data_IF_735983470278
#
_entry.id   IF_735983470278
#
_cell.length_a   1.000
_cell.length_b   1.000
_cell.length_c   1.000
_cell.angle_alpha   90.00
_cell.angle_beta   90.00
_cell.angle_gamma   90.00
#
_symmetry.space_group_name_H-M   'P 1'
#
loop_
_entity.id
_entity.type
_entity.pdbx_description
1 polymer ?
#
# COMPACT_ATOMS: atom_id res chain seq x y z
N UNK A 1 -5.46 -14.19 -5.67
CA UNK A 1 -4.98 -12.40 -5.77
C UNK A 1 -6.49 -12.40 -6.71
N UNK A 2 -6.93 -13.26 -7.74
CA UNK A 2 -8.26 -13.14 -8.88
C UNK A 2 -9.15 -12.97 -7.98
N UNK A 3 -9.39 -13.94 -6.87
CA UNK A 3 -10.85 -13.70 -6.06
C UNK A 3 -10.85 -12.07 -5.56
N UNK A 4 -12.23 -11.86 -6.05
CA UNK A 4 -12.46 -10.53 -5.78
C UNK A 4 -13.35 -10.26 -4.54
N UNK A 5 -14.16 -11.32 -4.36
CA UNK A 5 -14.56 -11.54 -3.05
C UNK A 5 -14.58 -11.90 -1.58
N UNK A 6 -14.85 -11.84 -0.39
CA UNK A 6 -14.60 -12.78 0.76
C UNK A 6 -14.60 -14.33 0.35
N UNK A 7 -15.98 -14.49 0.13
CA UNK A 7 -16.82 -16.21 -0.59
C UNK A 7 -15.78 -16.89 -1.39
N UNK A 8 -15.20 -15.96 -2.37
CA UNK A 8 -14.11 -16.72 -3.35
C UNK A 8 -12.48 -17.14 -2.30
N UNK A 9 -12.48 -16.60 -1.76
CA UNK A 9 -11.50 -16.55 -0.91
C UNK A 9 -11.42 -17.95 -0.23
N UNK A 10 -12.59 -17.68 0.77
CA UNK A 10 -13.04 -18.85 1.60
C UNK A 10 -13.14 -19.97 0.88
N UNK A 11 -13.92 -19.93 -0.21
CA UNK A 11 -13.80 -21.06 -0.82
C UNK A 11 -12.84 -21.94 -1.45
N UNK A 12 -11.55 -21.16 -1.91
CA UNK A 12 -10.42 -21.67 -2.91
C UNK A 12 -9.82 -22.28 -1.46
N UNK A 13 -9.99 -21.96 -0.50
CA UNK A 13 -9.13 -21.91 1.03
C UNK A 13 -9.81 -23.23 1.59
N UNK A 14 -11.00 -23.76 1.49
CA UNK A 14 -11.81 -24.78 2.09
C UNK A 14 -11.28 -26.10 0.76
N UNK A 15 -11.38 -25.56 -0.33
CA UNK A 15 -10.92 -26.45 -1.52
C UNK A 15 -9.59 -26.90 -1.49
N UNK A 16 -8.38 -25.87 -0.71
CA UNK A 16 -7.11 -26.09 -0.05
C UNK A 16 -7.08 -26.55 0.97
N UNK A 17 -8.49 -27.22 1.59
CA UNK A 17 -8.44 -28.00 3.25
C UNK A 17 -7.58 -26.80 4.03
N UNK A 18 -7.50 -25.66 4.35
CA UNK A 18 -6.60 -24.44 5.20
C UNK A 18 -7.19 -23.73 5.69
N UNK A 19 -8.84 -23.54 4.89
CA UNK A 19 -10.25 -22.99 5.91
C UNK A 19 -10.08 -23.30 7.55
N UNK A 20 -10.29 -24.48 7.22
CA UNK A 20 -11.13 -24.80 8.66
C UNK A 20 -9.89 -25.31 9.70
N UNK A 21 -8.56 -25.68 8.90
CA UNK A 21 -7.81 -26.09 10.08
C UNK A 21 -6.98 -24.91 11.18
N UNK A 22 -7.21 -24.93 12.49
CA UNK A 22 -6.48 -24.10 13.24
C UNK A 22 -4.97 -23.95 13.27
N UNK A 23 -4.72 -24.81 12.89
CA UNK A 23 -3.06 -25.16 13.02
C UNK A 23 -2.06 -24.21 12.11
N UNK A 24 -2.85 -24.44 10.63
CA UNK A 24 -1.64 -23.41 10.09
C UNK A 24 -2.53 -21.97 9.70
N UNK A 25 -3.17 -21.61 10.66
CA UNK A 25 -3.21 -20.12 11.29
C UNK A 25 -2.48 -19.49 12.43
N UNK A 26 -1.47 -19.08 11.91
CA UNK A 26 -0.09 -18.53 12.75
C UNK A 26 -1.13 -17.22 13.07
N UNK A 27 -0.89 -16.58 14.55
CA UNK A 27 -1.19 -15.44 15.58
C UNK A 27 -0.36 -14.14 14.43
N UNK A 28 -1.20 -13.80 14.43
CA UNK A 28 -0.86 -11.93 13.77
C UNK A 28 0.39 -11.26 14.84
N UNK A 29 1.34 -10.75 15.06
CA UNK A 29 2.31 -10.47 15.77
C UNK A 29 2.70 -12.12 16.97
N UNK A 30 2.72 -13.05 16.22
CA UNK A 30 2.82 -13.91 17.27
C UNK A 30 1.96 -14.09 19.08
N UNK A 31 0.80 -13.35 19.05
CA UNK A 31 0.28 -12.62 19.72
C UNK A 31 -1.47 -13.09 20.00
N UNK A 32 -1.99 -14.48 20.77
CA UNK A 32 -2.86 -14.51 20.97
C UNK A 32 -4.31 -13.65 20.99
N UNK A 33 -3.97 -12.19 21.66
CA UNK A 33 -4.61 -11.36 22.25
C UNK A 33 -3.85 -9.64 21.57
N UNK A 34 -4.03 -10.15 20.14
CA UNK A 34 -3.94 -8.89 19.07
C UNK A 34 -4.91 -8.02 18.48
N UNK A 35 -6.09 -8.62 18.93
CA UNK A 35 -7.65 -7.57 18.30
C UNK A 35 -7.42 -6.60 19.33
N UNK A 36 -7.04 -6.38 20.54
CA UNK A 36 -7.41 -4.69 21.31
C UNK A 36 -5.84 -4.11 20.59
N UNK A 37 -4.84 -4.04 20.24
CA UNK A 37 -3.80 -3.32 19.54
C UNK A 37 -3.79 -3.15 17.83
N UNK A 38 -4.66 -4.51 17.13
CA UNK A 38 -4.70 -3.91 15.93
C UNK A 38 -6.20 -3.30 15.80
N UNK A 39 -7.09 -3.29 16.69
CA UNK A 39 -8.74 -2.77 16.60
C UNK A 39 -8.31 -1.15 17.01
N UNK A 40 -7.80 -0.90 17.92
CA UNK A 40 -7.41 0.47 18.02
C UNK A 40 -6.22 1.62 17.42
N UNK A 41 -5.51 0.54 16.49
CA UNK A 41 -4.59 1.53 15.37
C UNK A 41 -5.66 2.55 14.55
N UNK A 42 -6.91 2.47 14.31
CA UNK A 42 -7.21 3.56 12.99
C UNK A 42 -8.55 2.95 13.25
N UNK A 43 -9.57 4.25 13.44
CA UNK A 43 -10.94 4.37 12.67
C UNK A 43 -11.16 5.54 11.81
N UNK A 44 -10.52 5.55 11.07
CA UNK A 44 -10.71 6.29 9.94
C UNK A 44 -9.97 4.66 8.78
N UNK A 45 -11.73 4.46 7.92
CA UNK A 45 -10.96 3.85 6.75
C UNK A 45 -10.01 4.31 5.51
N UNK A 46 -10.25 5.69 4.92
CA UNK A 46 -9.11 6.18 4.20
C UNK A 46 -7.93 6.75 5.34
N UNK A 47 -8.19 6.89 6.48
CA UNK A 47 -6.44 6.94 6.79
C UNK A 47 -5.63 5.85 7.15
N UNK A 48 -6.75 4.82 6.97
CA UNK A 48 -5.73 3.74 6.94
C UNK A 48 -5.15 2.85 5.73
N UNK A 49 -5.84 3.20 4.82
CA UNK A 49 -5.92 2.84 3.47
C UNK A 49 -4.46 3.73 2.81
N UNK A 50 -4.19 5.34 3.12
CA UNK A 50 -3.47 5.99 2.99
C UNK A 50 -2.47 5.64 3.76
N UNK A 51 -1.71 5.20 4.79
CA UNK A 51 -0.62 4.31 5.43
C UNK A 51 -0.14 2.76 4.93
N UNK A 52 -1.47 2.73 3.80
CA UNK A 52 -0.71 1.41 3.02
C UNK A 52 -0.32 2.08 1.97
N UNK A 53 -0.53 3.00 1.40
CA UNK A 53 0.27 3.62 0.65
C UNK A 53 1.30 4.56 0.64
N UNK A 54 1.48 4.86 1.83
CA UNK A 54 2.76 5.51 2.56
C UNK A 54 3.66 4.70 2.42
N UNK A 55 3.84 3.41 3.08
CA UNK A 55 4.38 1.86 3.33
C UNK A 55 4.87 1.47 2.21
N UNK A 56 4.13 1.47 0.81
CA UNK A 56 4.25 1.04 -0.47
C UNK A 56 5.01 2.56 -1.26
N UNK A 57 4.81 3.54 -0.74
CA UNK A 57 6.36 4.57 -1.10
C UNK A 57 7.46 4.20 -0.21
N UNK A 58 7.01 4.13 0.74
CA UNK A 58 8.48 3.65 1.80
C UNK A 58 9.53 2.73 1.19
N UNK A 59 8.38 1.78 0.74
CA UNK A 59 9.27 0.81 0.02
C UNK A 59 9.95 0.61 -1.09
N UNK A 60 9.17 2.10 -1.73
CA UNK A 60 10.10 2.89 -3.09
C UNK A 60 11.49 3.12 -2.76
N UNK A 61 11.07 4.11 -2.13
CA UNK A 61 12.43 4.94 -1.33
C UNK A 61 13.51 3.66 -0.76
N UNK A 62 13.26 3.01 -0.02
CA UNK A 62 13.83 2.42 0.21
C UNK A 62 14.75 1.33 -0.04
N UNK A 63 14.18 0.64 -1.44
CA UNK A 63 14.20 -0.24 -2.88
C UNK A 63 15.29 0.42 -3.36
N UNK A 64 14.99 1.91 -3.97
CA UNK A 64 16.21 2.63 -4.56
C UNK A 64 17.18 2.77 -3.89
N UNK A 65 16.97 3.17 -2.20
CA UNK A 65 18.42 3.58 -1.79
C UNK A 65 19.05 2.15 -1.72
N UNK A 66 18.76 0.99 -1.22
CA UNK A 66 19.69 -0.40 -1.63
C UNK A 66 20.16 -0.76 -2.83
N UNK A 67 19.30 -0.53 -3.78
CA UNK A 67 19.73 -0.71 -5.25
C UNK A 67 21.03 0.89 -5.37
N UNK A 68 20.83 1.41 -4.72
CA UNK A 68 22.32 2.35 -4.97
C UNK A 68 23.49 2.05 -4.04
N UNK A 69 23.71 0.80 -3.26
CA UNK A 69 24.14 0.23 -2.28
C UNK A 69 24.61 0.77 -0.80
N UNK A 70 23.38 1.86 -0.74
CA UNK A 70 23.55 2.34 0.82
C UNK A 70 22.74 2.06 1.70
N UNK A 71 23.18 2.01 3.15
CA UNK A 71 22.27 1.35 3.90
C UNK A 71 21.73 2.54 4.55
N UNK A 72 20.11 2.05 4.86
CA UNK A 72 19.16 3.45 4.71
C UNK A 72 19.50 4.10 6.07
N UNK A 73 20.04 3.55 7.16
CA UNK A 73 20.58 4.59 8.49
C UNK A 73 21.34 4.79 8.53
N UNK A 74 22.44 4.58 7.47
CA UNK A 74 23.65 5.21 7.33
C UNK A 74 24.15 6.18 6.99
N UNK A 75 24.82 7.57 7.44
CA UNK A 75 25.13 8.75 7.40
C UNK A 75 25.45 9.00 5.90
N UNK A 76 25.60 8.47 4.88
CA UNK A 76 25.36 8.28 3.57
C UNK A 76 23.74 8.08 3.01
N UNK A 77 23.00 7.89 3.49
CA UNK A 77 21.28 7.88 3.50
C UNK A 77 21.22 9.17 3.12
N UNK A 78 20.48 9.61 2.33
CA UNK A 78 19.29 10.61 2.19
C UNK A 78 19.14 11.30 3.50
N UNK A 79 19.24 12.81 3.96
CA UNK A 79 18.55 13.09 5.24
C UNK A 79 17.42 13.78 5.17
N UNK A 80 16.33 13.54 4.43
CA UNK A 80 15.05 13.58 3.87
C UNK A 80 14.20 12.90 2.51
N UNK A 81 13.27 13.04 2.69
CA UNK A 81 12.44 12.25 1.88
C UNK A 81 12.56 13.26 0.51
N UNK A 82 12.51 14.41 0.12
CA UNK A 82 12.98 15.82 -0.64
C UNK A 82 14.47 14.77 -1.24
N UNK A 83 15.32 14.72 -0.22
CA UNK A 83 16.58 14.59 -1.01
C UNK A 83 16.84 13.26 -1.29
N UNK A 84 16.26 11.94 -1.15
CA UNK A 84 16.17 10.91 -1.46
C UNK A 84 15.03 10.87 -3.02
N UNK A 85 14.48 11.21 -3.14
CA UNK A 85 13.09 11.66 -4.39
C UNK A 85 13.99 12.33 -5.65
N UNK A 86 14.77 13.32 -5.34
CA UNK A 86 16.07 13.82 -6.22
C UNK A 86 17.70 13.25 -5.79
N UNK A 87 17.91 12.70 -5.26
CA UNK A 87 18.77 11.48 -5.63
C UNK A 87 18.56 10.09 -6.38
N UNK A 88 17.36 9.62 -6.07
CA UNK A 88 17.12 8.31 -6.72
C UNK A 88 16.74 8.02 -7.94
N UNK A 89 15.45 9.44 -7.91
CA UNK A 89 13.82 9.39 -9.30
C UNK A 89 14.79 10.81 -10.04
N UNK A 90 15.53 11.58 -9.78
CA UNK A 90 15.99 12.66 -10.84
C UNK A 90 17.01 12.27 -11.17
N UNK A 91 18.00 11.52 -10.34
CA UNK A 91 19.34 11.45 -10.84
C UNK A 91 20.67 12.71 -10.15
N UNK A 92 20.09 13.28 -9.44
CA UNK A 92 20.83 14.06 -8.43
C UNK A 92 21.81 14.08 -7.55
N UNK A 93 22.98 14.57 -7.82
CA UNK A 93 24.09 14.07 -6.84
C UNK A 93 24.55 15.37 -5.78
N UNK A 94 24.64 14.59 -4.76
CA UNK A 94 25.23 15.78 -3.45
C UNK A 94 26.19 17.27 -4.01
N UNK A 95 26.08 18.14 -3.61
CA UNK A 95 24.97 18.56 -2.53
C UNK A 95 23.70 18.74 -3.50
N UNK A 96 22.28 18.60 -2.84
CA UNK A 96 21.27 18.49 -3.42
C UNK A 96 20.48 19.38 -2.82
N UNK A 97 19.64 20.90 -3.93
CA UNK A 97 19.54 21.85 -3.62
C UNK A 97 18.08 21.65 -2.42
N UNK A 98 18.10 22.37 -1.51
CA UNK A 98 16.63 22.32 -0.80
C UNK A 98 15.10 22.03 -1.30
N UNK A 99 15.09 22.78 -2.61
CA UNK A 99 13.99 22.65 -3.05
C UNK A 99 14.06 21.96 -4.26
N UNK A 100 14.90 20.79 -4.15
CA UNK A 100 15.01 19.84 -5.11
C UNK A 100 13.94 18.62 -4.74
N UNK A 101 13.54 17.53 -5.10
CA UNK A 101 13.02 16.78 -5.00
C UNK A 101 11.71 16.40 -5.29
N UNK A 102 10.87 17.65 -5.53
CA UNK A 102 9.26 18.09 -5.40
C UNK A 102 8.74 17.27 -6.98
N UNK A 103 8.51 16.36 -6.31
CA UNK A 103 7.71 14.85 -7.24
C UNK A 103 6.56 16.06 -8.52
N UNK A 104 5.70 16.65 -7.56
CA UNK A 104 4.56 17.90 -8.28
C UNK A 104 5.14 18.21 -9.70
N UNK A 105 6.17 18.75 -10.23
CA UNK A 105 6.94 19.22 -11.14
C UNK A 105 7.54 18.18 -12.15
N UNK A 106 7.44 17.31 -11.83
CA UNK A 106 7.66 16.10 -13.19
C UNK A 106 6.65 15.75 -13.67
N UNK A 107 7.39 15.93 -15.51
CA UNK A 107 6.19 15.59 -16.42
C UNK A 107 5.10 14.53 -16.32
N UNK A 108 4.30 14.96 -16.88
CA UNK A 108 3.19 13.90 -16.69
C UNK A 108 3.77 12.30 -17.18
N UNK A 109 4.37 12.29 -17.99
CA UNK A 109 5.34 11.15 -19.12
C UNK A 109 5.98 10.43 -17.19
N UNK A 110 6.90 11.25 -16.50
CA UNK A 110 7.49 10.84 -15.41
C UNK A 110 6.87 10.16 -14.59
N UNK A 111 5.71 11.17 -13.94
CA UNK A 111 4.80 10.86 -13.19
C UNK A 111 4.16 9.52 -13.08
N UNK A 112 3.81 9.26 -14.96
CA UNK A 112 3.04 8.03 -15.14
C UNK A 112 4.37 6.76 -15.02
N UNK A 113 5.67 6.71 -15.80
CA UNK A 113 6.30 6.23 -15.40
C UNK A 113 6.83 5.65 -13.98
N UNK A 114 6.93 6.69 -13.12
CA UNK A 114 6.54 5.68 -11.40
C UNK A 114 5.66 5.86 -10.96
N UNK A 115 4.31 6.18 -11.32
CA UNK A 115 3.17 5.70 -10.71
C UNK A 115 3.28 4.29 -11.42
N UNK A 116 3.11 4.13 -12.05
CA UNK A 116 3.21 2.56 -12.53
C UNK A 116 4.14 1.33 -11.92
N UNK A 117 4.94 2.51 -11.21
CA UNK A 117 5.95 1.35 -9.95
C UNK A 117 4.85 1.51 -8.48
N UNK A 118 3.61 1.84 -8.76
CA UNK A 118 3.40 2.38 -7.68
C UNK A 118 1.69 2.70 -7.85
N UNK A 119 0.90 1.45 -7.52
CA UNK A 119 -0.53 1.38 -8.12
C UNK A 119 -1.77 1.04 -6.84
N UNK A 120 -2.68 1.69 -7.26
CA UNK A 120 -3.68 1.45 -6.41
C UNK A 120 -5.04 0.70 -7.30
N UNK A 121 -5.47 -0.37 -7.23
CA UNK A 121 -6.12 -0.82 -8.40
C UNK A 121 -7.54 -1.53 -7.70
N UNK A 122 -9.15 -0.89 -8.09
CA UNK A 122 -9.92 -1.21 -7.72
C UNK A 122 -10.56 -2.47 -8.75
N UNK A 123 -11.22 -3.62 -7.85
CA UNK A 123 -11.67 -5.04 -8.32
C UNK A 123 -13.15 -5.21 -7.84
N UNK A 124 -13.67 -6.52 -7.82
CA UNK A 124 -14.86 -7.04 -7.58
C UNK A 124 -16.41 -6.17 -7.52
N UNK A 125 -16.67 -5.89 -6.42
CA UNK A 125 -17.90 -5.47 -6.46
C UNK A 125 -18.27 -3.93 -7.11
N UNK A 126 -19.33 -3.99 -7.65
CA UNK A 126 -19.84 -2.43 -8.39
C UNK A 126 -21.10 -2.27 -6.67
N UNK A 127 -21.42 -0.78 -6.63
CA UNK A 127 -21.49 -0.23 -5.68
C UNK A 127 -23.08 -0.44 -5.14
N UNK A 128 -23.68 -0.43 -6.17
CA UNK A 128 -25.25 -1.59 -5.45
C UNK A 128 -25.18 -3.56 -5.12
N UNK A 129 -23.80 -3.51 -5.31
CA UNK A 129 -23.47 -5.44 -5.16
C UNK A 129 -22.65 -5.40 -3.50
N UNK A 130 -22.12 -4.51 -3.37
CA UNK A 130 -21.00 -4.49 -2.28
C UNK A 130 -20.02 -3.32 -2.22
N UNK A 131 -18.85 -3.77 -1.39
CA UNK A 131 -17.61 -3.43 -1.45
C UNK A 131 -16.63 -3.33 -2.40
N UNK A 132 -15.67 -2.57 -2.71
CA UNK A 132 -14.94 -2.95 -4.08
C UNK A 132 -13.71 -3.64 -3.11
N UNK A 133 -13.00 -4.74 -3.95
CA UNK A 133 -11.72 -4.68 -3.47
C UNK A 133 -11.21 -4.24 -3.73
N UNK A 134 -9.69 -3.52 -3.27
CA UNK A 134 -8.76 -2.75 -3.24
C UNK A 134 -7.09 -3.65 -3.18
N UNK A 135 -6.48 -3.64 -4.56
CA UNK A 135 -5.00 -3.59 -4.34
C UNK A 135 -4.26 -2.46 -4.55
N UNK A 136 -3.18 -2.60 -3.77
CA UNK A 136 -2.03 -1.94 -3.66
C UNK A 136 -1.01 -2.57 -3.80
N UNK A 137 -0.07 -1.75 -5.11
CA UNK A 137 1.02 -2.79 -5.45
C UNK A 137 2.23 -1.52 -5.51
N UNK A 138 3.31 -1.91 -5.08
CA UNK A 138 4.69 -1.21 -5.69
C UNK A 138 5.49 -2.61 -6.28
N UNK A 139 6.72 -1.81 -6.63
CA UNK A 139 7.94 -2.37 -6.80
C UNK A 139 9.19 -2.19 -5.95
N UNK A 140 8.84 -1.60 -5.00
CA UNK A 140 10.09 -1.60 -4.12
C UNK A 140 10.66 -2.66 -3.27
N UNK A 141 11.74 -2.85 -1.70
CA UNK A 141 12.12 -3.29 -1.63
C UNK A 141 11.70 -4.74 -1.80
N UNK A 142 10.29 -5.16 -1.23
CA UNK A 142 9.62 -6.46 -1.32
C UNK A 142 10.40 -7.34 0.24
N UNK A 143 9.87 -8.81 0.29
CA UNK A 143 10.32 -9.39 1.30
C UNK A 143 10.33 -10.95 1.03
N UNK A 144 11.14 -11.40 1.97
CA UNK A 144 11.80 -12.66 1.78
C UNK A 144 10.77 -13.29 2.96
N UNK A 145 10.08 -14.46 2.03
CA UNK A 145 8.91 -15.62 2.72
C UNK A 145 8.84 -15.27 4.71
N UNK A 146 10.22 -15.94 4.72
CA UNK A 146 10.43 -16.20 6.42
C UNK A 146 11.22 -15.49 6.92
N UNK A 147 10.75 -13.84 6.54
CA UNK A 147 10.75 -12.74 7.19
C UNK A 147 9.56 -11.51 7.21
N UNK A 148 8.35 -12.55 6.33
CA UNK A 148 7.15 -11.72 6.66
C UNK A 148 6.82 -11.48 8.55
N UNK A 149 6.96 -12.85 9.04
CA UNK A 149 6.47 -12.51 10.29
C UNK A 149 7.20 -11.26 11.54
N UNK A 150 8.16 -11.32 10.92
CA UNK A 150 9.10 -9.79 11.85
C UNK A 150 9.06 -8.22 10.50
N UNK A 151 7.74 -8.33 9.67
CA UNK A 151 7.42 -7.13 9.36
C UNK A 151 6.53 -6.71 8.74
N UNK A 152 5.81 -7.77 7.31
CA UNK A 152 4.26 -7.42 7.49
C UNK A 152 3.20 -7.49 8.07
N UNK A 153 3.44 -9.04 9.28
CA UNK A 153 2.77 -9.94 10.28
C UNK A 153 3.03 -9.31 11.97
N UNK A 154 4.13 -8.14 12.41
CA UNK A 154 4.16 -7.57 13.18
C UNK A 154 3.27 -6.40 13.59
N UNK A 155 3.40 -6.14 14.62
CA UNK A 155 2.92 -4.68 15.22
C UNK A 155 3.97 -3.51 15.92
N UNK A 156 4.30 -2.88 15.58
CA UNK A 156 5.08 -1.59 16.02
C UNK A 156 6.78 -2.25 15.97
N UNK A 157 7.03 -3.21 15.09
CA UNK A 157 8.60 -3.34 14.93
C UNK A 157 9.10 -1.87 14.64
N UNK A 158 10.73 -1.59 15.20
CA UNK A 158 11.17 -0.70 15.24
C UNK A 158 11.99 -0.57 13.80
N UNK A 159 11.56 -0.95 12.65
CA UNK A 159 12.41 -1.22 11.67
C UNK A 159 13.07 0.17 10.99
N UNK A 160 12.16 0.98 10.79
CA UNK A 160 12.50 2.48 10.11
C UNK A 160 12.05 3.44 11.14
N UNK A 161 12.30 3.45 12.58
CA UNK A 161 12.72 4.73 13.24
C UNK A 161 14.01 5.39 13.18
N UNK A 162 14.88 4.50 12.45
CA UNK A 162 16.49 5.46 12.42
C UNK A 162 16.76 6.11 10.57
N UNK A 163 15.32 5.16 9.94
CA UNK A 163 15.67 6.21 8.01
C UNK A 163 14.77 7.37 8.70
N UNK A 164 15.50 8.46 7.81
CA UNK A 164 14.97 9.77 8.15
C UNK A 164 14.26 10.23 6.87
N UNK A 165 14.32 9.41 5.60
CA UNK A 165 13.71 9.72 4.77
C UNK A 165 12.46 8.14 4.21
N UNK A 166 12.31 8.26 5.12
CA UNK A 166 10.40 7.70 5.02
C UNK A 166 9.47 8.17 5.65
N UNK A 167 8.08 8.44 5.44
CA UNK A 167 6.93 9.15 6.11
C UNK A 167 6.16 7.89 7.52
N UNK A 168 6.10 6.45 6.89
CA UNK A 168 5.74 5.91 7.79
C UNK A 168 6.46 5.24 8.78
N UNK A 169 6.77 5.64 9.73
CA UNK A 169 7.71 5.69 10.61
C UNK A 169 7.83 4.37 12.03
N UNK A 170 6.23 4.59 12.09
CA UNK A 170 6.09 3.58 13.36
C UNK A 170 5.17 2.11 12.91
N UNK A 171 4.76 2.00 11.50
CA UNK A 171 4.36 0.63 11.08
C UNK A 171 3.18 0.28 11.80
N UNK A 172 2.88 1.45 12.41
CA UNK A 172 1.33 1.10 13.65
C UNK A 172 -0.21 0.98 13.15
N UNK A 173 -0.12 1.69 11.95
CA UNK A 173 -1.71 1.86 11.30
C UNK A 173 -2.19 0.99 10.57
N UNK A 174 -0.77 0.45 9.88
CA UNK A 174 -1.27 -0.66 8.54
C UNK A 174 -2.50 -1.55 8.78
N UNK A 175 -1.82 -2.00 9.97
CA UNK A 175 -3.03 -3.42 10.58
C UNK A 175 -4.55 -2.62 10.76
N UNK A 176 -5.04 -1.51 10.97
CA UNK A 176 -6.24 -0.95 11.23
C UNK A 176 -6.79 -1.07 9.79
N UNK A 177 -6.52 -1.16 8.63
CA UNK A 177 -7.22 -0.86 7.22
C UNK A 177 -7.98 -2.98 7.73
N UNK A 178 -7.27 -3.48 8.28
CA UNK A 178 -7.94 -4.83 8.43
C UNK A 178 -9.44 -5.13 9.42
N UNK A 179 -9.67 -4.11 9.69
CA UNK A 179 -10.88 -3.34 9.77
C UNK A 179 -12.08 -2.88 9.28
N UNK A 180 -11.41 -2.97 7.97
CA UNK A 180 -12.74 -2.36 7.20
C UNK A 180 -12.69 -3.03 5.96
N UNK A 181 -11.85 -4.49 6.06
CA UNK A 181 -12.34 -5.41 4.91
C UNK A 181 -13.12 -6.64 5.64
N UNK A 182 -14.19 -6.80 4.31
CA UNK A 182 -15.61 -7.55 4.42
C UNK A 182 -16.09 -7.27 5.92
N UNK A 183 -16.03 -6.40 6.51
CA UNK A 183 -16.94 -5.97 8.15
C UNK A 183 -17.92 -6.88 8.48
N UNK A 184 -18.42 -7.07 7.36
CA UNK A 184 -19.87 -7.61 7.76
C UNK A 184 -20.00 -9.22 7.15
N UNK A 185 -19.24 -9.58 6.75
CA UNK A 185 -18.86 -11.01 6.33
C UNK A 185 -18.86 -11.91 7.52
N UNK A 186 -20.22 -13.09 7.85
CA UNK A 186 -19.83 -14.05 9.22
C UNK A 186 -18.65 -15.08 8.68
N UNK A 187 -18.42 -14.96 7.76
CA UNK A 187 -17.83 -16.37 7.03
C UNK A 187 -16.22 -15.79 6.95
N UNK A 188 -15.66 -14.74 7.15
CA UNK A 188 -14.67 -13.98 6.74
C UNK A 188 -14.84 -12.64 6.77
N UNK A 189 -14.07 -12.20 8.08
CA UNK A 189 -13.82 -10.55 8.18
C UNK A 189 -12.77 -10.32 8.12
N UNK A 190 -12.08 -8.90 8.21
CA UNK A 190 -10.89 -8.77 7.96
C UNK A 190 -9.96 -9.42 7.05
N UNK A 191 -10.38 -10.19 5.72
CA UNK A 191 -9.45 -10.51 4.54
C UNK A 191 -8.35 -9.58 3.84
N UNK A 192 -7.41 -9.73 3.99
CA UNK A 192 -5.94 -9.50 3.30
C UNK A 192 -4.99 -10.18 2.75
N UNK A 193 -4.68 -10.11 1.69
CA UNK A 193 -3.85 -11.13 0.95
C UNK A 193 -2.28 -10.14 0.76
N UNK A 194 -1.27 -10.92 1.19
CA UNK A 194 -0.11 -10.35 1.22
C UNK A 194 0.88 -11.16 -0.26
N UNK A 195 1.03 -10.65 -0.93
CA UNK A 195 2.47 -11.63 -1.89
C UNK A 195 2.86 -10.62 -2.32
N UNK A 196 4.49 -10.89 -1.94
CA UNK A 196 5.52 -10.05 -2.15
C UNK A 196 7.15 -11.17 -2.34
N UNK A 197 8.23 -10.69 -2.79
CA UNK A 197 9.21 -10.91 -3.07
C UNK A 197 10.50 -10.14 -2.69
N UNK A 198 11.46 -9.86 -2.55
CA UNK A 198 12.73 -8.94 -1.97
C UNK A 198 13.50 -8.75 -3.49
N UNK A 199 13.65 -7.49 -3.58
CA UNK A 199 14.75 -7.25 -4.44
C UNK A 199 15.80 -7.77 -4.12
N UNK A 200 16.20 -8.44 -5.61
CA UNK A 200 17.57 -8.86 -5.87
C UNK A 200 18.66 -8.30 -5.08
N UNK A 201 18.67 -7.26 -5.56
CA UNK A 201 19.57 -5.86 -5.24
C UNK A 201 20.07 -6.21 -3.60
N UNK A 202 18.89 -6.12 -2.90
CA UNK A 202 18.58 -5.79 -1.63
C UNK A 202 18.52 -7.39 -0.70
N UNK A 203 19.02 -8.33 -1.23
CA UNK A 203 19.02 -10.00 -0.52
C UNK A 203 20.21 -9.98 0.52
N UNK A 204 20.14 -10.49 1.50
CA UNK A 204 21.56 -10.83 2.03
C UNK A 204 21.33 -11.92 2.82
N UNK A 205 20.32 -12.34 2.77
CA UNK A 205 19.78 -14.16 3.22
C UNK A 205 20.31 -15.17 2.84
N UNK A 206 20.56 -16.02 3.55
CA UNK A 206 20.86 -17.42 3.50
C UNK A 206 19.69 -18.83 3.15
N UNK A 207 18.53 -18.17 3.38
CA UNK A 207 17.81 -18.60 3.49
C UNK A 207 17.22 -19.67 1.96
N UNK A 208 16.96 -20.43 1.86
CA UNK A 208 16.58 -21.29 0.08
C UNK A 208 14.98 -20.73 -0.28
N UNK A 209 14.86 -20.13 0.49
CA UNK A 209 13.56 -19.91 0.39
C UNK A 209 13.47 -18.19 -0.62
N UNK A 210 14.96 -17.03 -0.13
CA UNK A 210 15.24 -16.05 -0.19
C UNK A 210 14.93 -15.46 -1.51
N UNK A 211 15.03 -16.43 -2.77
CA UNK A 211 14.71 -15.65 -3.53
C UNK A 211 13.22 -16.36 -4.42
N UNK A 212 12.29 -16.80 -3.34
CA UNK A 212 10.53 -16.61 -3.86
C UNK A 212 9.76 -15.76 -3.98
N UNK A 213 8.36 -16.22 -4.44
CA UNK A 213 7.91 -15.05 -3.85
C UNK A 213 7.16 -16.02 -2.32
N UNK A 214 6.94 -14.96 -1.91
CA UNK A 214 5.83 -15.75 -0.42
C UNK A 214 4.52 -14.69 -0.87
N UNK A 215 3.57 -15.69 0.21
CA UNK A 215 2.22 -15.10 0.30
C UNK A 215 1.67 -15.52 1.39
N UNK A 216 0.44 -15.04 2.07
CA UNK A 216 -0.45 -15.22 3.28
C UNK A 216 -1.50 -14.44 2.96
N UNK A 217 -2.56 -15.19 3.47
CA UNK A 217 -3.70 -14.44 3.56
C UNK A 217 -3.59 -14.32 4.95
N UNK A 218 -4.22 -13.20 5.56
CA UNK A 218 -4.82 -12.90 7.13
C UNK A 218 -6.25 -12.71 7.39
N UNK A 219 -6.73 -13.24 8.57
CA UNK A 219 -8.15 -13.11 8.60
C UNK A 219 -8.56 -12.63 9.94
N UNK A 220 -9.71 -12.27 10.32
CA UNK A 220 -10.11 -12.47 11.66
C UNK A 220 -11.00 -13.67 11.96
N UNK A 221 -10.91 -14.36 13.00
CA UNK A 221 -11.68 -15.39 14.05
C UNK A 221 -12.26 -14.77 14.70
N UNK A 222 -13.53 -15.61 15.04
CA UNK A 222 -14.18 -15.57 16.05
C UNK A 222 -13.53 -15.75 17.13
N UNK A 223 -14.25 -15.45 18.49
CA UNK A 223 -13.66 -15.10 20.13
C UNK A 223 -13.62 -17.15 19.98
N UNK A 224 -12.47 -17.74 20.36
CA UNK A 224 -12.67 -19.13 20.94
C UNK A 224 -13.61 -19.07 22.19
N UNK A 225 -13.94 -20.49 22.07
CA UNK A 225 -15.21 -20.53 23.37
C UNK A 225 -13.91 -20.21 25.02
N UNK A 226 -14.64 -19.66 25.47
CA UNK A 226 -14.41 -18.79 26.76
C UNK A 226 -13.41 -17.66 26.95
N UNK A 227 -13.38 -17.02 25.46
CA UNK A 227 -12.62 -16.16 24.68
C UNK A 227 -13.71 -14.89 24.81
N UNK A 228 -13.38 -13.87 24.77
CA UNK A 228 -14.17 -12.55 24.76
C UNK A 228 -13.96 -11.74 23.28
N UNK A 229 -13.13 -12.06 23.48
CA UNK A 229 -12.23 -10.73 22.31
C UNK A 229 -11.79 -11.83 20.60
N UNK A 230 -12.24 -11.49 19.46
CA UNK A 230 -11.66 -11.95 18.16
C UNK A 230 -9.93 -12.32 18.43
N UNK A 231 -9.85 -12.63 17.29
CA UNK A 231 -8.31 -12.43 16.83
C UNK A 231 -7.91 -12.64 15.56
N UNK A 232 -6.71 -11.74 15.00
CA UNK A 232 -6.10 -11.74 13.54
C UNK A 232 -5.17 -13.03 13.60
N UNK A 233 -5.70 -13.68 12.64
CA UNK A 233 -3.95 -14.54 12.06
C UNK A 233 -3.79 -14.69 10.79
N UNK A 234 -3.13 -15.30 10.39
CA UNK A 234 -2.39 -14.96 9.33
C UNK A 234 -1.91 -16.91 8.68
N UNK A 235 -2.10 -17.19 7.48
CA UNK A 235 -2.12 -18.33 6.78
C UNK A 235 -0.37 -19.01 6.81
N UNK A 236 0.03 -20.23 7.48
CA UNK A 236 1.28 -19.91 7.63
C UNK A 236 1.34 -21.50 8.03
N UNK A 237 1.01 -22.79 6.37
CA UNK A 237 0.86 -23.63 6.59
C UNK A 237 2.27 -24.55 6.65
N UNK A 238 3.60 -24.18 6.41
CA UNK A 238 5.17 -24.89 6.22
C UNK A 238 5.54 -24.94 7.43
N UNK A 239 6.04 -26.16 7.33
CA UNK A 239 6.99 -26.90 8.75
C UNK A 239 6.39 -26.50 10.02
N UNK A 240 4.69 -26.85 9.89
CA UNK A 240 3.99 -26.67 11.47
C UNK A 240 4.28 -27.87 12.29
N UNK A 241 5.09 -27.63 13.52
CA UNK A 241 5.47 -28.91 13.98
C UNK A 241 5.04 -28.87 15.29
N UNK A 242 3.74 -28.16 15.42
CA UNK A 242 2.65 -28.21 16.50
C UNK A 242 2.76 -26.81 17.50
N UNK A 243 0.90 -26.52 17.32
CA UNK A 243 0.42 -25.68 17.69
C UNK A 243 0.31 -24.58 16.29
N UNK A 244 0.75 -23.18 16.13
CA UNK A 244 0.12 -22.17 15.43
C UNK A 244 1.86 -21.70 14.76
N UNK A 245 2.75 -22.21 14.68
CA UNK A 245 4.27 -21.70 14.37
C UNK A 245 4.32 -21.99 12.88
N UNK A 246 3.65 -22.37 12.03
CA UNK A 246 4.29 -23.02 10.89
C UNK A 246 4.77 -21.24 10.15
N UNK A 247 5.58 -21.29 8.83
CA UNK A 247 6.14 -20.65 8.19
C UNK A 247 4.86 -19.99 6.46
N UNK A 248 5.07 -18.60 6.29
CA UNK A 248 3.83 -18.25 5.22
C UNK A 248 4.58 -19.61 3.83
N UNK A 249 3.40 -19.43 3.14
CA UNK A 249 3.68 -20.50 1.94
C UNK A 249 4.43 -19.38 0.49
N UNK A 250 5.04 -20.12 -0.08
CA UNK A 250 6.34 -19.26 -1.27
C UNK A 250 6.03 -19.97 -2.62
N UNK A 251 6.31 -20.21 -3.18
CA UNK A 251 7.18 -20.46 -4.79
C UNK A 251 7.73 -19.95 -5.62
N UNK A 252 8.62 -20.74 -6.10
CA UNK A 252 9.38 -20.08 -6.98
C UNK A 252 9.14 -19.70 -8.52
N UNK A 253 9.13 -17.97 -9.09
CA UNK A 253 8.60 -17.37 -10.48
C UNK A 253 10.06 -16.13 -10.63
N UNK A 254 10.28 -15.74 -11.66
CA UNK A 254 11.08 -14.90 -12.09
C UNK A 254 10.33 -13.91 -12.01
N UNK A 255 9.31 -13.94 -12.86
CA UNK A 255 8.24 -12.64 -12.65
C UNK A 255 7.05 -12.94 -12.04
N UNK A 256 6.07 -11.90 -11.42
CA UNK A 256 4.49 -12.65 -11.28
C UNK A 256 3.73 -11.04 -11.64
N UNK A 257 2.76 -11.13 -12.44
CA UNK A 257 1.69 -10.31 -12.42
C UNK A 257 1.07 -9.54 -11.21
N UNK A 258 1.99 -8.74 -10.49
CA UNK A 258 1.58 -7.95 -9.07
C UNK A 258 0.64 -6.70 -9.50
N UNK A 259 0.75 -5.95 -11.06
CA UNK A 259 0.29 -4.84 -11.35
C UNK A 259 -0.66 -4.71 -12.36
N UNK A 260 -1.32 -3.92 -12.67
CA UNK A 260 -2.29 -3.66 -13.56
C UNK A 260 -1.80 -3.71 -15.05
N UNK A 261 -2.77 -3.93 -16.14
CA UNK A 261 -2.63 -3.72 -17.26
C UNK A 261 -3.65 -3.40 -18.09
N UNK A 262 -3.80 -2.16 -18.38
CA UNK A 262 -4.62 -1.32 -18.68
C UNK A 262 -3.89 -0.86 -20.52
N UNK A 263 -4.67 -1.51 -21.18
CA UNK A 263 -4.63 -0.31 -22.46
C UNK A 263 -5.88 -0.94 -23.97
N UNK A 264 -5.68 0.10 -24.11
CA UNK A 264 -7.62 -0.07 -24.78
C UNK A 264 -8.61 -0.65 -24.53
N UNK A 265 -9.05 -1.82 -24.57
CA UNK A 265 -10.53 -1.88 -23.74
C UNK A 265 -9.73 -3.12 -22.88
N UNK A 266 -8.74 -3.37 -22.77
CA UNK A 266 -7.81 -5.02 -21.69
C UNK A 266 -7.79 -4.16 -20.54
N UNK A 267 -8.92 -4.63 -19.58
CA UNK A 267 -8.36 -4.45 -17.87
C UNK A 267 -8.32 -5.58 -16.99
N UNK A 268 -7.10 -5.62 -17.24
CA UNK A 268 -6.62 -6.44 -15.76
C UNK A 268 -6.05 -6.28 -14.58
N UNK A 269 -6.42 -6.26 -13.39
CA UNK A 269 -5.94 -5.72 -12.46
C UNK A 269 -4.42 -6.18 -12.38
N UNK A 270 -3.99 -8.09 -12.59
CA UNK A 270 -2.99 -8.61 -12.11
C UNK A 270 -2.29 -9.10 -13.74
N UNK A 271 -2.11 -7.89 -14.65
CA UNK A 271 -1.16 -8.40 -16.15
C UNK A 271 0.10 -7.78 -16.47
N UNK A 272 0.65 -6.80 -15.51
CA UNK A 272 1.83 -6.78 -15.93
C UNK A 272 2.85 -7.28 -14.92
N UNK A 273 3.98 -7.88 -15.08
CA UNK A 273 4.71 -8.47 -14.14
C UNK A 273 5.99 -7.66 -13.59
N UNK A 274 6.21 -8.28 -12.44
CA UNK A 274 7.15 -7.52 -11.76
C UNK A 274 8.39 -8.64 -11.18
N UNK A 275 9.47 -8.51 -11.13
CA UNK A 275 10.74 -9.37 -10.61
C UNK A 275 10.64 -9.47 -9.04
N UNK A 276 10.17 -8.42 -8.73
CA UNK A 276 10.36 -8.31 -6.98
C UNK A 276 8.76 -7.37 -6.82
N UNK A 277 8.64 -7.07 -5.06
CA UNK A 277 8.02 -5.58 -4.73
C UNK A 277 7.05 -6.78 -4.11
N UNK A 278 5.55 -6.02 -3.73
CA UNK A 278 4.80 -6.34 -3.16
C UNK A 278 3.23 -5.90 -3.28
N UNK A 279 2.46 -6.51 -3.17
CA UNK A 279 1.45 -6.61 -3.09
C UNK A 279 0.32 -6.70 -2.27
N UNK A 280 -0.24 -5.97 -1.50
CA UNK A 280 -1.55 -5.83 -0.78
C UNK A 280 -2.70 -6.11 -0.67
N UNK A 281 -3.68 -6.99 -1.01
CA UNK A 281 -4.85 -6.56 -1.70
C UNK A 281 -5.64 -6.87 -0.31
N UNK A 282 -6.60 -5.66 0.02
CA UNK A 282 -8.07 -5.85 0.79
C UNK A 282 -9.27 -6.00 0.29
N UNK A 283 -9.81 -7.50 0.93
CA UNK A 283 -10.93 -7.68 0.41
C UNK A 283 -12.18 -6.51 1.06
N UNK A 284 -12.92 -6.44 0.03
CA UNK A 284 -14.24 -5.89 0.12
C UNK A 284 -14.21 -4.26 1.21
N UNK A 285 -13.22 -3.78 0.81
CA UNK A 285 -12.98 -2.71 1.80
C UNK A 285 -14.03 -1.58 1.46
N UNK A 286 -14.39 -1.32 3.04
CA UNK A 286 -15.29 -0.67 3.05
C UNK A 286 -14.98 1.11 3.77
N UNK A 287 -16.06 2.04 2.93
CA UNK A 287 -15.41 3.16 3.71
C UNK A 287 -16.23 4.24 3.31
N UNK A 288 -16.52 5.14 3.87
CA UNK A 288 -17.54 6.45 3.76
C UNK A 288 -18.00 7.00 2.83
N UNK A 289 -18.90 6.92 2.27
CA UNK A 289 -19.63 8.06 0.61
C UNK A 289 -19.82 7.20 -0.13
N UNK A 290 -19.65 7.99 -1.39
CA UNK A 290 -19.64 6.83 -2.80
C UNK A 290 -19.03 6.07 -3.13
N UNK A 291 -19.00 4.52 -3.34
CA UNK A 291 -18.20 3.28 -3.74
C UNK A 291 -18.09 3.37 -5.19
N UNK A 292 -18.31 4.61 -6.12
CA UNK A 292 -18.42 5.05 -7.40
C UNK A 292 -17.11 4.72 -7.96
N UNK A 293 -16.59 4.82 -9.22
CA UNK A 293 -15.62 5.16 -9.98
C UNK A 293 -14.20 5.70 -9.12
N UNK A 294 -13.24 4.99 -8.69
CA UNK A 294 -12.59 5.56 -7.71
C UNK A 294 -11.68 6.59 -8.18
N UNK A 295 -11.59 7.10 -9.53
CA UNK A 295 -10.94 8.00 -10.47
C UNK A 295 -11.84 9.53 -10.15
N UNK A 296 -13.20 9.12 -10.11
CA UNK A 296 -14.06 10.15 -10.37
C UNK A 296 -14.01 11.35 -9.18
N UNK A 297 -14.99 12.52 -9.40
CA UNK A 297 -14.63 13.12 -7.82
C UNK A 297 -15.34 13.36 -6.71
N UNK A 298 -16.22 12.12 -6.27
CA UNK A 298 -16.68 11.72 -5.15
C UNK A 298 -15.55 10.29 -4.99
N UNK A 299 -15.12 10.00 -5.80
CA UNK A 299 -14.30 8.56 -5.97
C UNK A 299 -12.61 8.50 -4.57
N UNK A 300 -12.15 7.51 -4.93
CA UNK A 300 -10.96 7.29 -3.83
C UNK A 300 -9.70 7.98 -4.36
N UNK A 301 -9.85 8.40 -5.58
CA UNK A 301 -8.63 10.02 -6.24
C UNK A 301 -8.60 11.17 -4.95
N UNK A 302 -9.49 11.92 -5.06
CA UNK A 302 -9.74 12.63 -4.47
C UNK A 302 -9.41 13.00 -2.94
N UNK A 303 -9.79 11.55 -2.18
CA UNK A 303 -9.72 11.29 -0.87
C UNK A 303 -8.16 11.22 -0.36
N UNK A 304 -7.86 10.91 -1.12
CA UNK A 304 -6.01 10.13 -1.30
C UNK A 304 -5.32 12.00 -1.65
N UNK A 305 -5.65 11.71 -2.63
CA UNK A 305 -4.82 13.79 -2.99
C UNK A 305 -5.40 14.14 -1.36
N UNK A 306 -5.84 14.62 -0.35
CA UNK A 306 -6.44 15.29 0.47
C UNK A 306 -5.82 14.74 1.72
N UNK A 307 -5.83 13.37 1.78
CA UNK A 307 -5.15 12.89 2.78
C UNK A 307 -3.19 12.48 2.71
N UNK A 308 -2.82 12.81 1.69
CA UNK A 308 -1.48 13.15 0.99
C UNK A 308 -1.16 14.24 0.32
N UNK A 309 -1.40 15.36 1.15
CA UNK A 309 -1.22 16.93 1.02
C UNK A 309 0.01 17.02 -0.04
N UNK A 310 0.90 16.47 0.33
CA UNK A 310 2.76 16.22 -0.44
C UNK A 310 2.68 14.61 -0.53
N UNK A 311 2.59 14.14 -2.05
CA UNK A 311 3.55 13.22 -2.10
C UNK A 311 5.07 13.01 -2.74
N UNK A 312 5.41 11.68 -1.97
CA UNK A 312 6.72 11.52 -2.04
C UNK A 312 7.29 11.68 -3.65
N UNK A 313 6.16 10.11 -3.89
CA UNK A 313 6.36 9.54 -5.23
C UNK A 313 4.60 9.77 -5.74
N UNK A 314 4.22 9.35 -6.84
CA UNK A 314 3.40 9.46 -7.65
C UNK A 314 2.48 7.62 -7.12
N UNK A 315 1.18 7.94 -7.02
CA UNK A 315 0.58 6.42 -6.79
C UNK A 315 -0.76 6.59 -8.18
N UNK A 316 -0.12 5.36 -8.94
CA UNK A 316 -1.32 5.51 -10.34
C UNK A 316 -2.57 4.31 -9.78
N UNK A 317 -3.57 5.62 -9.68
CA UNK A 317 -4.84 4.66 -9.27
C UNK A 317 -5.38 3.64 -10.90
N UNK A 318 -6.22 2.68 -10.64
CA UNK A 318 -6.73 2.02 -11.59
C UNK A 318 -7.85 1.49 -11.49
N UNK A 319 -8.87 1.47 -11.68
CA UNK A 319 -10.69 1.37 -12.34
C UNK A 319 -10.33 -0.10 -13.23
N UNK A 320 -10.28 -1.00 -12.60
CA UNK A 320 -10.39 -2.37 -12.87
C UNK A 320 -11.74 -3.10 -12.86
N UNK A 321 -12.79 -3.04 -12.30
CA UNK A 321 -14.30 -3.12 -12.22
C UNK A 321 -15.08 -3.37 -13.56
N UNK A 322 -15.18 -4.34 -14.12
CA UNK A 322 -15.50 -4.06 -15.31
C UNK A 322 -17.29 -3.23 -15.54
N UNK A 323 -17.80 -3.32 -14.48
CA UNK A 323 -19.31 -2.23 -15.25
C UNK A 323 -19.25 -0.86 -15.50
N UNK A 324 -17.32 -0.18 -15.64
CA UNK A 324 -17.83 1.50 -15.81
C UNK A 324 -17.10 1.22 -17.27
N UNK A 325 -17.71 2.12 -18.02
CA UNK A 325 -17.53 2.44 -19.28
C UNK A 325 -16.30 3.18 -19.65
N UNK A 326 -15.80 3.29 -20.66
CA UNK A 326 -14.66 4.34 -20.72
C UNK A 326 -14.08 4.00 -22.32
N UNK A 327 -13.41 5.19 -23.54
CA UNK A 327 -12.91 5.02 -24.79
C UNK A 327 -11.94 4.46 -24.89
N UNK A 328 -10.84 4.59 -23.68
CA UNK A 328 -9.54 4.86 -23.76
C UNK A 328 -8.69 4.37 -22.07
N UNK A 329 -7.33 3.95 -21.96
CA UNK A 329 -6.76 3.93 -21.07
C UNK A 329 -6.66 5.20 -20.35
N UNK A 330 -7.36 6.29 -20.57
CA UNK A 330 -7.36 7.42 -19.32
C UNK A 330 -8.91 7.41 -18.64
N UNK A 331 -9.58 6.80 -19.34
CA UNK A 331 -10.52 6.66 -18.61
C UNK A 331 -10.58 5.42 -17.53
N UNK A 332 -9.82 4.91 -17.23
CA UNK A 332 -9.43 4.28 -16.05
C UNK A 332 -8.34 4.13 -15.60
N UNK A 333 -6.91 5.10 -15.75
CA UNK A 333 -6.20 5.22 -14.93
C UNK A 333 -6.15 6.87 -14.42
N UNK A 334 -5.49 7.06 -13.25
CA UNK A 334 -4.92 8.50 -13.15
C UNK A 334 -3.89 8.61 -12.24
N UNK A 335 -3.06 9.16 -12.10
CA UNK A 335 -2.06 9.84 -10.95
C UNK A 335 -2.29 10.66 -9.69
N UNK A 336 -2.69 9.85 -9.01
CA UNK A 336 -2.87 10.57 -7.28
C UNK A 336 -1.35 11.51 -7.29
N UNK A 337 -1.45 12.80 -7.30
CA UNK A 337 -0.18 14.09 -7.36
C UNK A 337 -0.70 14.81 -5.80
N UNK A 338 -1.43 14.54 -4.96
CA UNK A 338 -1.37 15.26 -3.62
C UNK A 338 -1.93 16.43 -3.73
N UNK A 339 -2.44 17.05 -2.75
CA UNK A 339 -3.38 18.28 -2.99
C UNK A 339 -2.73 19.49 -3.28
N UNK A 340 -1.18 19.97 -2.77
CA UNK A 340 -0.80 20.92 -3.22
C UNK A 340 -0.20 21.08 -5.14
N UNK A 341 0.27 19.88 -5.23
CA UNK A 341 0.18 19.34 -6.89
C UNK A 341 -0.84 20.09 -7.80
N UNK A 342 -1.94 20.02 -7.16
CA UNK A 342 -3.18 20.05 -7.46
C UNK A 342 -3.52 21.57 -7.68
N UNK A 343 -3.45 21.76 -6.62
CA UNK A 343 -3.76 23.42 -5.85
C UNK A 343 -2.89 24.27 -7.34
N UNK A 344 -1.39 24.05 -7.29
CA UNK A 344 -0.69 24.65 -7.84
C UNK A 344 -0.93 24.71 -9.75
N UNK A 345 -1.75 23.05 -10.06
CA UNK A 345 -1.73 22.98 -11.64
C UNK A 345 -2.92 24.09 -11.76
N UNK A 346 -4.41 23.67 -11.01
CA UNK A 346 -5.14 24.86 -11.24
C UNK A 346 -5.13 26.35 -10.81
N UNK A 347 -3.97 26.81 -10.49
CA UNK A 347 -3.48 28.17 -10.08
C UNK A 347 -3.16 28.64 -11.58
N UNK A 348 -2.81 27.86 -12.46
CA UNK A 348 -2.27 28.63 -13.46
C UNK A 348 -3.26 29.06 -14.74
N UNK A 349 -4.42 29.10 -14.50
CA UNK A 349 -5.19 29.47 -15.51
C UNK A 349 -6.64 30.28 -14.39
N UNK A 350 -6.43 30.37 -13.02
CA UNK A 350 -7.69 30.49 -11.99
C UNK A 350 -7.13 32.05 -11.42
N UNK A 351 -5.77 31.92 -11.07
CA UNK A 351 -5.35 32.89 -10.18
C UNK A 351 -5.72 34.61 -10.50
N UNK A 352 -6.39 35.25 -9.79
CA UNK A 352 -6.50 36.65 -10.75
C UNK A 352 -5.19 37.53 -11.12
N UNK A 353 -4.91 37.75 -12.16
CA UNK A 353 -4.29 38.92 -12.78
C UNK A 353 -3.47 39.57 -11.29
N UNK A 354 -2.13 39.26 -11.01
CA UNK A 354 -1.45 40.27 -9.79
C UNK A 354 -1.21 39.18 -8.56
N UNK A 355 -1.86 38.17 -8.51
CA UNK A 355 -1.99 37.27 -7.16
C UNK A 355 -0.23 36.83 -7.57
N UNK A 356 0.33 36.36 -6.61
CA UNK A 356 0.25 36.53 -4.91
C UNK A 356 0.31 38.49 -4.66
N UNK A 357 -0.82 38.79 -4.25
CA UNK A 357 -1.04 40.10 -3.60
C UNK A 357 -0.47 40.00 -2.43
N UNK A 358 0.95 40.57 -2.30
CA UNK A 358 1.70 40.59 -0.87
C UNK A 358 0.66 42.02 -0.20
N UNK A 359 -0.07 41.99 1.49
CA UNK A 359 -0.58 42.64 2.03
C UNK A 359 -0.23 42.63 3.31
N UNK A 360 0.42 43.95 4.22
CA UNK A 360 0.75 44.25 5.24
C UNK A 360 -0.17 43.90 6.45
N UNK A 361 -0.18 42.96 6.79
CA UNK A 361 -0.94 42.37 7.95
C UNK A 361 -1.08 43.59 9.53
N UNK A 362 -1.32 44.36 9.98
CA UNK A 362 -1.30 44.62 11.21
C UNK A 362 -2.22 44.46 12.14
N UNK A 363 -1.71 43.47 13.22
CA UNK A 363 -2.38 42.95 14.06
C UNK A 363 -1.68 43.59 15.30
N UNK A 364 -2.67 44.74 16.33
CA UNK A 364 -1.98 45.69 17.70
C UNK A 364 -1.01 46.51 16.94
N UNK A 365 -0.77 47.02 16.16
CA UNK A 365 0.31 48.05 15.60
C UNK A 365 1.35 47.30 15.27
N UNK A 366 1.42 45.70 15.08
CA UNK A 366 3.18 45.38 14.46
C UNK A 366 2.30 44.49 13.14
N UNK A 367 3.77 45.17 12.36
CA UNK A 367 3.48 44.61 11.21
C UNK A 367 3.49 43.34 10.96
N UNK A 368 2.65 42.17 10.77
CA UNK A 368 3.05 41.00 10.09
C UNK A 368 3.73 40.86 8.41
N UNK A 369 4.71 40.43 7.81
CA UNK A 369 5.09 40.72 6.51
C UNK A 369 4.96 38.88 6.18
#
# INVERSE_FOLDING_TARGET
MHADSASEVVEALEESGYWSDPQVWRFFDDNENNFPTIGNQQSDPIAALIEKLVNSVDARLMGACAEAGIEPDSNHAPRTIREAVAQFFEGMVPPISPDAGHSSEWTDQKSTSEGLQLTLAATGYMPDEGDPSLSVADSGEGQEPDKFPDSFLSVGRKNKLRVPFVQGKHNMGGTGALLFCCPENPDGSGLQLIVSRRNPASRKSSSPRASEWGFTVIRREAPAPGSRSSVFSYLAPVDVQGGRDGGVLSFEADQWPIFPLVQNETREAYGRGSEHGTLVKLYEYRFPGTKSNILRRAGLLRRIDVGLPEIALPIRLFECRRGYGGRDAVSYSANAKGLAARLDRDKAGKLEHGFPIHGLIRVQGQAVR
#
